data_IF_860335181624
#
_entry.id   IF_860335181624
#
_cell.length_a   1.000
_cell.length_b   1.000
_cell.length_c   1.000
_cell.angle_alpha   90.00
_cell.angle_beta   90.00
_cell.angle_gamma   90.00
#
_symmetry.space_group_name_H-M   'P 1'
#
loop_
_entity.id
_entity.type
_entity.pdbx_description
1 polymer ?
#
# COMPACT_ATOMS: atom_id res chain seq x y z
N UNK A 1 46.60 3.66 62.94
CA UNK A 1 46.30 5.01 62.05
C UNK A 1 45.61 3.79 60.69
N UNK A 2 44.52 3.56 61.28
CA UNK A 2 43.55 2.55 59.84
C UNK A 2 42.68 3.78 58.98
N UNK A 3 43.21 3.73 57.41
CA UNK A 3 42.63 4.08 56.93
C UNK A 3 42.04 3.28 56.35
N UNK A 4 40.55 3.15 56.02
CA UNK A 4 38.91 2.85 55.57
C UNK A 4 38.88 3.14 54.13
N UNK A 5 39.38 2.46 53.11
CA UNK A 5 38.51 3.02 51.54
C UNK A 5 37.44 2.82 51.94
N UNK A 6 37.09 3.31 51.29
CA UNK A 6 35.44 2.98 51.21
C UNK A 6 34.78 2.95 49.90
N UNK A 7 34.91 1.94 49.44
CA UNK A 7 34.62 1.58 47.13
C UNK A 7 33.18 2.33 47.15
N UNK A 8 33.14 3.26 46.82
CA UNK A 8 32.00 3.48 46.04
C UNK A 8 31.48 2.59 44.74
N UNK A 9 30.72 1.80 44.71
CA UNK A 9 29.65 1.08 43.27
C UNK A 9 28.93 1.87 42.90
N UNK A 10 29.34 2.64 41.44
CA UNK A 10 28.11 3.11 40.71
C UNK A 10 27.48 2.07 40.15
N UNK A 11 26.75 1.75 40.94
CA UNK A 11 25.42 0.47 40.01
C UNK A 11 25.03 1.51 38.96
N UNK A 12 25.40 1.57 37.73
CA UNK A 12 25.00 2.08 36.14
C UNK A 12 23.87 0.82 36.13
N UNK A 13 22.52 1.61 36.15
CA UNK A 13 20.96 0.83 35.53
C UNK A 13 20.72 1.33 34.69
N UNK A 14 21.92 0.47 33.23
CA UNK A 14 21.54 0.81 32.03
C UNK A 14 20.03 -0.06 31.78
N UNK A 15 18.92 0.84 31.85
CA UNK A 15 17.57 0.88 31.22
C UNK A 15 17.87 0.87 29.57
N UNK A 16 17.91 -0.44 29.35
CA UNK A 16 17.47 -0.75 28.41
C UNK A 16 16.34 -0.47 27.93
N UNK A 17 15.55 0.28 27.02
CA UNK A 17 14.67 0.13 26.74
C UNK A 17 13.69 -0.47 25.48
N UNK A 18 13.23 -1.58 25.77
CA UNK A 18 12.51 -2.31 25.19
C UNK A 18 12.12 -1.77 23.85
N UNK A 19 12.36 -1.55 23.15
CA UNK A 19 11.55 -1.16 21.72
C UNK A 19 10.90 -2.78 21.66
N UNK A 20 9.58 -2.13 22.06
CA UNK A 20 8.48 -2.62 22.16
C UNK A 20 8.24 -2.46 20.29
N UNK A 21 8.21 -3.65 19.34
CA UNK A 21 8.38 -3.87 18.29
C UNK A 21 6.97 -4.19 18.13
N UNK A 22 5.90 -3.49 17.31
CA UNK A 22 4.89 -3.73 17.34
C UNK A 22 4.39 -5.19 17.41
N UNK A 23 3.76 -5.49 17.83
CA UNK A 23 3.07 -7.13 17.45
C UNK A 23 2.40 -7.17 16.18
N UNK A 24 2.24 -5.86 15.50
CA UNK A 24 1.49 -6.19 14.02
C UNK A 24 2.50 -6.02 12.76
N UNK A 25 2.34 -7.57 11.96
CA UNK A 25 2.76 -7.25 11.05
C UNK A 25 3.08 -5.94 10.22
N UNK A 26 4.55 -6.24 9.59
CA UNK A 26 4.40 -4.84 8.49
C UNK A 26 3.10 -4.92 7.87
N UNK A 27 2.41 -3.88 7.69
CA UNK A 27 1.85 -3.62 6.16
C UNK A 27 2.48 -4.02 4.71
N UNK A 28 1.55 -5.01 3.73
CA UNK A 28 2.23 -4.93 3.00
C UNK A 28 1.61 -3.96 1.99
N UNK A 29 2.23 -3.78 1.10
CA UNK A 29 1.81 -2.52 -0.53
C UNK A 29 2.06 -3.80 -1.40
N UNK A 30 1.03 -3.22 -2.96
CA UNK A 30 1.63 -3.13 -3.73
C UNK A 30 0.93 -2.16 -4.77
N UNK A 31 1.98 -1.65 -6.15
CA UNK A 31 1.33 -0.45 -6.79
C UNK A 31 2.53 0.07 -8.18
N UNK A 32 2.14 0.82 -8.58
CA UNK A 32 3.39 1.42 -9.34
C UNK A 32 2.86 2.92 -9.86
N UNK A 33 3.84 3.42 -10.78
CA UNK A 33 4.34 4.51 -11.00
C UNK A 33 3.87 4.73 -12.64
N UNK A 34 2.44 5.31 -13.10
CA UNK A 34 2.48 5.41 -14.52
C UNK A 34 2.59 6.56 -15.50
N UNK A 35 3.46 7.20 -16.76
CA UNK A 35 3.95 7.75 -17.17
C UNK A 35 2.33 8.29 -18.15
N UNK A 36 1.52 9.09 -18.20
CA UNK A 36 0.46 9.26 -19.18
C UNK A 36 0.86 10.54 -20.30
N UNK A 37 0.60 10.35 -21.20
CA UNK A 37 0.45 11.93 -21.88
C UNK A 37 -1.25 12.58 -21.51
N UNK A 38 -1.05 13.79 -21.63
CA UNK A 38 -1.80 14.51 -21.10
C UNK A 38 -3.19 14.55 -21.88
N UNK A 39 -3.16 13.91 -23.16
CA UNK A 39 -3.95 13.33 -24.49
C UNK A 39 -4.49 11.98 -24.13
N UNK A 40 -4.39 10.98 -23.08
CA UNK A 40 -4.79 10.00 -22.61
C UNK A 40 -5.14 10.15 -20.94
N UNK A 41 -5.52 10.96 -20.58
CA UNK A 41 -6.39 11.60 -19.15
C UNK A 41 -7.48 11.08 -18.98
N UNK A 42 -8.56 11.20 -20.16
CA UNK A 42 -9.52 11.02 -19.55
C UNK A 42 -10.03 9.50 -20.20
N UNK A 43 -8.93 8.63 -20.78
CA UNK A 43 -9.20 7.21 -21.21
C UNK A 43 -9.21 6.56 -19.77
N UNK A 44 -7.71 7.21 -19.40
CA UNK A 44 -6.96 6.94 -17.82
C UNK A 44 -7.65 6.96 -16.85
N UNK A 45 -8.50 7.99 -16.31
CA UNK A 45 -9.15 8.43 -15.72
C UNK A 45 -10.26 7.23 -15.53
N UNK A 46 -10.77 6.91 -16.61
CA UNK A 46 -12.47 5.95 -16.35
C UNK A 46 -11.42 4.71 -16.85
N UNK A 47 -10.34 3.86 -16.79
CA UNK A 47 -10.14 2.70 -16.22
C UNK A 47 -9.86 2.50 -15.03
N UNK A 48 -9.20 3.61 -14.90
CA UNK A 48 -8.94 3.71 -13.33
C UNK A 48 -9.77 3.56 -12.08
N UNK A 49 -11.22 4.06 -12.38
CA UNK A 49 -11.89 4.01 -11.74
C UNK A 49 -12.91 2.87 -11.65
N UNK A 50 -13.25 2.43 -13.52
CA UNK A 50 -13.64 0.87 -13.30
C UNK A 50 -12.62 0.18 -12.37
N UNK A 51 -11.67 0.15 -12.24
CA UNK A 51 -11.29 -0.98 -11.65
C UNK A 51 -10.93 -0.57 -9.72
N UNK A 52 -10.94 0.73 -9.52
CA UNK A 52 -11.56 0.67 -8.41
C UNK A 52 -13.07 0.08 -7.89
N UNK A 53 -14.00 0.58 -8.64
CA UNK A 53 -15.32 -0.54 -8.29
C UNK A 53 -15.26 -1.63 -8.45
N UNK A 54 -14.59 -2.00 -9.49
CA UNK A 54 -14.35 -3.51 -9.10
C UNK A 54 -13.55 -4.30 -7.84
N UNK A 55 -13.00 -3.26 -7.58
CA UNK A 55 -12.23 -3.44 -5.85
C UNK A 55 -13.38 -3.29 -5.10
N UNK A 56 -13.85 -2.61 -5.07
CA UNK A 56 -14.94 -2.28 -3.92
C UNK A 56 -16.13 -3.72 -4.19
N UNK A 57 -16.34 -3.57 -5.61
CA UNK A 57 -17.54 -4.44 -5.49
C UNK A 57 -17.14 -6.11 -4.96
N UNK A 58 -16.00 -6.44 -5.18
CA UNK A 58 -14.98 -8.05 -5.15
C UNK A 58 -14.41 -8.50 -3.83
N UNK A 59 -13.83 -7.17 -3.19
CA UNK A 59 -13.03 -6.97 -2.38
C UNK A 59 -13.31 -7.09 -0.74
N UNK A 60 -13.13 -7.63 0.22
CA UNK A 60 -13.67 -7.21 1.35
C UNK A 60 -12.58 -6.00 2.00
N UNK A 61 -13.23 -5.10 2.20
CA UNK A 61 -12.22 -3.75 2.70
C UNK A 61 -12.25 -3.52 4.39
N UNK A 62 -11.12 -2.62 4.76
CA UNK A 62 -10.95 -2.43 6.01
C UNK A 62 -9.81 -3.10 6.48
N UNK A 63 -9.17 -2.73 7.48
CA UNK A 63 -8.49 -2.81 8.39
C UNK A 63 -8.26 -4.01 9.60
N UNK A 64 -9.28 -4.15 9.62
CA UNK A 64 -10.14 -5.23 10.84
C UNK A 64 -9.70 -6.78 10.15
N UNK A 65 -9.76 -6.94 8.80
CA UNK A 65 -9.53 -8.33 8.94
C UNK A 65 -7.95 -8.65 7.74
N UNK A 66 -7.74 -9.38 8.27
CA UNK A 66 -5.90 -10.10 7.62
C UNK A 66 -6.23 -10.30 6.13
N UNK A 67 -7.29 -10.55 5.61
CA UNK A 67 -7.63 -11.02 4.09
C UNK A 67 -8.37 -9.57 3.47
N UNK A 68 -8.26 -8.37 4.44
CA UNK A 68 -8.29 -7.34 3.76
C UNK A 68 -7.82 -6.62 2.58
N UNK A 69 -8.28 -6.01 1.52
CA UNK A 69 -7.86 -4.37 1.40
C UNK A 69 -7.89 -3.15 2.34
N UNK A 70 -6.80 -2.71 2.89
CA UNK A 70 -6.76 -1.81 4.04
C UNK A 70 -7.08 -0.65 3.32
N UNK A 71 -6.75 -0.19 2.07
CA UNK A 71 -7.32 0.67 0.80
C UNK A 71 -6.35 0.57 0.03
N UNK A 72 -7.31 1.57 -1.09
CA UNK A 72 -6.86 1.66 -2.58
C UNK A 72 -6.51 3.58 -2.51
N UNK A 73 -5.56 3.86 -3.31
CA UNK A 73 -5.20 4.94 -3.47
C UNK A 73 -4.82 5.08 -4.78
N UNK A 74 -5.09 5.70 -5.52
CA UNK A 74 -5.34 6.17 -6.92
C UNK A 74 -5.37 7.92 -6.88
N UNK A 75 -3.60 8.53 -7.40
CA UNK A 75 -3.34 9.60 -7.45
C UNK A 75 -3.04 10.08 -8.61
N UNK A 76 -3.10 11.25 -8.84
CA UNK A 76 -2.73 12.42 -10.88
C UNK A 76 -1.82 13.23 -9.86
N UNK A 77 -0.43 13.54 -10.81
CA UNK A 77 -0.18 14.60 -10.32
C UNK A 77 -0.55 15.83 -11.53
N UNK A 78 0.01 17.25 -11.46
CA UNK A 78 -0.23 18.22 -12.54
C UNK A 78 0.49 17.98 -13.74
N UNK A 79 -0.19 17.70 -14.94
CA UNK A 79 -0.04 18.36 -16.13
C UNK A 79 2.10 18.89 -16.10
N UNK A 80 3.18 17.67 -16.50
CA UNK A 80 4.27 18.88 -16.80
C UNK A 80 4.81 17.84 -18.16
N UNK A 81 5.67 18.93 -18.79
CA UNK A 81 6.13 18.79 -20.00
C UNK A 81 5.21 17.71 -20.96
N UNK A 82 4.09 17.67 -20.62
CA UNK A 82 2.88 17.38 -21.66
C UNK A 82 2.38 15.58 -21.27
N UNK A 83 2.92 15.03 -19.94
CA UNK A 83 2.64 14.36 -18.98
C UNK A 83 1.98 14.19 -17.88
N UNK A 84 1.26 13.74 -17.39
CA UNK A 84 0.84 13.53 -16.02
C UNK A 84 1.46 11.94 -15.21
N UNK A 85 1.45 12.19 -13.99
CA UNK A 85 2.14 10.20 -13.21
C UNK A 85 0.82 10.26 -12.67
N UNK A 86 0.40 9.38 -12.70
CA UNK A 86 -0.72 8.40 -11.96
C UNK A 86 0.05 7.15 -10.75
N UNK A 87 -0.11 6.92 -9.73
CA UNK A 87 0.47 6.64 -8.57
C UNK A 87 -0.67 6.07 -8.12
N UNK A 88 -0.75 4.58 -8.34
CA UNK A 88 -1.59 3.36 -7.69
C UNK A 88 -0.69 2.54 -6.80
N UNK A 89 -1.83 3.10 -5.58
CA UNK A 89 -1.26 2.12 -4.55
C UNK A 89 -2.04 1.51 -3.12
N UNK A 90 -2.33 -0.20 -2.63
CA UNK A 90 -2.78 -1.10 -2.29
C UNK A 90 -2.07 -1.03 -1.15
N UNK A 91 -2.94 -1.12 0.05
CA UNK A 91 -2.03 -1.44 0.99
C UNK A 91 -3.17 -2.89 1.70
N UNK A 92 -2.10 -3.81 2.11
CA UNK A 92 -2.59 -4.83 2.77
C UNK A 92 -2.41 -5.30 4.10
N UNK A 93 -3.11 -5.41 5.15
CA UNK A 93 -2.98 -5.53 6.54
C UNK A 93 -1.86 -6.79 6.95
N UNK A 94 -1.38 -7.48 6.11
CA UNK A 94 -0.80 -8.91 5.88
C UNK A 94 -0.83 -9.19 4.27
N UNK A 95 0.58 -9.92 4.31
CA UNK A 95 0.33 -11.13 3.04
C UNK A 95 -0.50 -11.76 2.52
N UNK A 96 -1.03 -12.25 3.51
CA UNK A 96 -2.62 -12.81 3.04
C UNK A 96 -3.49 -11.95 2.53
N UNK A 97 -3.87 -11.02 3.00
CA UNK A 97 -4.95 -9.83 1.97
C UNK A 97 -4.13 -9.61 0.34
N UNK A 98 -3.39 -9.74 0.48
CA UNK A 98 -2.59 -9.51 -0.79
C UNK A 98 -2.65 -10.68 -1.86
N UNK A 99 -2.67 -12.11 -0.71
CA UNK A 99 -2.57 -12.97 -1.48
C UNK A 99 -4.58 -13.48 -1.87
N UNK A 100 -5.14 -12.92 -1.18
CA UNK A 100 -6.84 -13.08 -1.00
C UNK A 100 -6.91 -11.80 -2.81
N UNK A 101 -6.08 -10.66 -2.65
CA UNK A 101 -6.50 -10.12 -3.77
C UNK A 101 -5.97 -11.02 -5.16
N UNK A 102 -5.04 -11.42 -4.80
CA UNK A 102 -4.56 -12.58 -6.51
C UNK A 102 -5.64 -13.59 -6.47
N UNK A 103 -5.68 -14.30 -5.71
CA UNK A 103 -7.20 -15.04 -5.78
C UNK A 103 -8.38 -14.57 -6.38
N UNK A 104 -8.92 -13.56 -5.91
CA UNK A 104 -10.20 -12.63 -6.57
C UNK A 104 -9.63 -12.21 -7.83
N UNK A 105 -8.78 -12.31 -8.49
CA UNK A 105 -8.46 -11.25 -9.94
C UNK A 105 -8.66 -12.57 -10.37
N UNK A 106 -8.30 -13.87 -10.07
CA UNK A 106 -8.04 -14.85 -11.10
C UNK A 106 -9.92 -15.76 -11.48
N UNK A 107 -10.27 -15.18 -9.96
CA UNK A 107 -11.62 -15.71 -9.77
C UNK A 107 -12.58 -15.09 -11.12
N UNK A 108 -12.22 -13.85 -10.99
CA UNK A 108 -13.09 -12.60 -12.06
C UNK A 108 -13.22 -12.16 -13.11
N UNK A 109 -11.54 -12.10 -13.57
CA UNK A 109 -11.30 -11.64 -14.17
C UNK A 109 -11.73 -12.05 -16.24
N UNK A 110 -11.92 -13.41 -15.71
CA UNK A 110 -12.35 -13.74 -16.85
C UNK A 110 -14.05 -13.86 -17.11
N UNK A 111 -14.72 -13.26 -15.87
CA UNK A 111 -16.45 -13.51 -16.01
C UNK A 111 -16.46 -11.93 -17.00
N UNK A 112 -17.54 -12.29 -17.67
CA UNK A 112 -18.07 -10.84 -18.98
C UNK A 112 -18.93 -10.06 -18.22
N UNK A 113 -18.94 -9.96 -16.90
CA UNK A 113 -19.39 -8.78 -16.22
C UNK A 113 -18.45 -7.70 -16.03
N UNK A 114 -17.04 -8.24 -15.92
CA UNK A 114 -15.51 -7.64 -15.70
C UNK A 114 -14.62 -7.25 -16.76
N UNK A 115 -15.06 -8.05 -18.05
CA UNK A 115 -13.74 -8.18 -18.80
C UNK A 115 -13.85 -7.13 -19.68
N UNK A 116 -14.48 -5.76 -19.88
CA UNK A 116 -14.13 -4.64 -20.07
C UNK A 116 -13.26 -3.77 -19.53
N UNK A 117 -13.64 -3.73 -17.64
CA UNK A 117 -12.34 -3.35 -16.59
C UNK A 117 -11.00 -3.74 -16.90
N UNK A 118 -11.16 -5.40 -17.42
CA UNK A 118 -10.00 -5.72 -17.18
C UNK A 118 -9.28 -5.56 -18.40
N UNK A 119 -9.69 -5.59 -19.54
CA UNK A 119 -9.35 -5.41 -21.03
C UNK A 119 -8.54 -3.78 -21.16
N UNK A 120 -9.71 -3.20 -20.43
CA UNK A 120 -9.35 -1.59 -20.42
C UNK A 120 -7.94 -1.11 -19.55
N UNK A 121 -8.32 -1.79 -18.30
CA UNK A 121 -6.85 -1.39 -17.20
C UNK A 121 -5.74 -2.45 -18.01
N UNK A 122 -5.56 -3.00 -18.82
CA UNK A 122 -4.62 -4.04 -19.06
C UNK A 122 -3.81 -3.12 -20.36
N UNK A 123 -4.91 -2.53 -21.51
CA UNK A 123 -5.05 -1.84 -22.21
C UNK A 123 -4.46 -0.43 -22.40
N UNK A 124 -5.20 0.39 -21.65
CA UNK A 124 -4.85 1.99 -20.87
C UNK A 124 -3.94 1.93 -20.35
N UNK A 125 -4.08 1.66 -18.82
CA UNK A 125 -3.23 1.99 -18.24
C UNK A 125 -2.05 0.90 -17.85
N UNK A 126 -2.05 -0.16 -18.58
CA UNK A 126 -0.33 -0.91 -17.75
C UNK A 126 0.71 -0.45 -18.79
N UNK A 127 -0.21 0.06 -20.01
CA UNK A 127 1.51 0.26 -20.95
C UNK A 127 1.85 1.41 -20.58
N UNK A 128 1.75 2.41 -19.74
CA UNK A 128 2.17 3.43 -19.44
C UNK A 128 3.09 3.03 -18.01
N UNK A 129 3.00 1.86 -17.45
CA UNK A 129 4.04 1.95 -16.13
C UNK A 129 5.45 1.64 -16.42
N UNK A 130 5.47 2.23 -15.68
CA UNK A 130 7.22 3.05 -16.04
C UNK A 130 7.96 2.62 -14.40
N UNK A 131 7.24 2.29 -13.47
CA UNK A 131 7.91 1.57 -12.32
C UNK A 131 6.71 0.75 -11.15
N UNK A 132 6.68 0.01 -10.71
CA UNK A 132 6.17 -0.81 -9.87
C UNK A 132 6.57 -2.35 -9.31
N UNK A 133 5.55 -2.43 -8.37
CA UNK A 133 6.10 -3.43 -6.94
C UNK A 133 5.13 -4.59 -7.11
N UNK A 134 5.23 -5.55 -7.36
CA UNK A 134 4.65 -6.99 -6.53
C UNK A 134 4.02 -7.01 -5.45
N UNK A 135 5.33 -6.60 -4.71
CA UNK A 135 4.74 -7.10 -2.85
C UNK A 135 6.09 -6.06 -2.42
N UNK A 136 5.74 -4.74 -1.44
CA UNK A 136 6.73 -4.43 -0.44
C UNK A 136 6.29 -4.77 0.88
N UNK A 137 7.19 -4.59 2.21
CA UNK A 137 6.61 -4.26 3.16
C UNK A 137 7.01 -2.77 3.51
N UNK A 138 5.88 -2.30 4.18
CA UNK A 138 5.57 -0.86 5.00
C UNK A 138 6.30 -0.57 5.69
N UNK A 139 7.79 0.04 5.86
CA UNK A 139 8.67 0.40 6.87
C UNK A 139 8.27 1.46 7.90
N UNK A 140 7.28 2.58 7.69
CA UNK A 140 6.77 3.17 8.10
C UNK A 140 4.96 3.89 7.34
N UNK A 141 4.57 3.95 8.54
CA UNK A 141 2.63 4.33 7.87
C UNK A 141 2.55 5.30 9.21
N UNK A 142 2.08 6.97 8.93
CA UNK A 142 1.77 7.88 9.69
C UNK A 142 0.45 8.05 9.28
N UNK A 143 -0.85 7.62 9.99
CA UNK A 143 -2.27 8.15 10.10
C UNK A 143 -2.16 8.87 11.10
N UNK A 144 -3.25 9.79 10.30
CA UNK A 144 -3.17 10.89 11.64
C UNK A 144 -4.23 10.46 12.56
N UNK A 145 -4.09 10.67 13.78
CA UNK A 145 -5.08 10.75 14.93
C UNK A 145 -6.27 11.35 14.12
N UNK A 146 -7.21 10.72 14.41
CA UNK A 146 -8.76 10.91 14.36
C UNK A 146 -9.52 12.09 15.39
N UNK A 147 -8.37 12.20 16.49
CA UNK A 147 -8.75 12.64 17.81
C UNK A 147 -9.15 13.87 17.55
N UNK A 148 -9.51 14.82 16.80
CA UNK A 148 -10.20 16.44 17.19
C UNK A 148 -11.57 16.66 17.24
#
# INVERSE_FOLDING_TARGET
MRIFFISFWCLVFSAIAQVHASDNPPLTNWGGVFKVPVDKIDAVDQAVKNWGNWIKETHPLGPDDENNLASLSITRSLPQSGYVYYVIVEIYPTPEGLKNHQKIYRETSWKSEYSSTFSDFGSTVMRYLISGSKQKHMVYHLVPSKDH
#
